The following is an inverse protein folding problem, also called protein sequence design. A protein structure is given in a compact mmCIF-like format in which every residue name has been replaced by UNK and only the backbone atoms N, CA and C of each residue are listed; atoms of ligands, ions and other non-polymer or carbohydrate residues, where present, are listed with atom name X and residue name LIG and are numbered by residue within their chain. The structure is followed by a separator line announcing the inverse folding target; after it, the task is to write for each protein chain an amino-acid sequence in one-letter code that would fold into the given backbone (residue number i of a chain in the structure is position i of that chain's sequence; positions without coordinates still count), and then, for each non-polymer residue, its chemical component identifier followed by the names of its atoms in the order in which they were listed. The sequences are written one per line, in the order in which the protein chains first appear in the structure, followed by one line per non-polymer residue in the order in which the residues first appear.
data_IF_332343350914
#
_entry.id   IF_332343350914
#
_cell.length_a   1.000
_cell.length_b   1.000
_cell.length_c   1.000
_cell.angle_alpha   90.00
_cell.angle_beta   90.00
_cell.angle_gamma   90.00
#
_symmetry.space_group_name_H-M   'P 1'
#
loop_
_entity.id
_entity.type
_entity.pdbx_description
1 polymer ?
#
# COMPACT_ATOMS: atom_id res chain seq x y z
N UNK A 1 12.14 0.81 -16.41
CA UNK A 1 10.74 0.33 -15.81
C UNK A 1 9.97 1.17 -15.08
N UNK A 2 8.56 1.48 -15.05
CA UNK A 2 8.05 2.34 -13.85
C UNK A 2 8.50 1.74 -12.50
N UNK A 3 7.68 2.39 -11.52
CA UNK A 3 7.95 1.98 -10.17
C UNK A 3 6.77 1.21 -9.72
N UNK A 4 5.73 1.73 -10.61
CA UNK A 4 4.60 0.54 -10.71
C UNK A 4 4.87 -1.08 -11.06
N UNK A 5 5.34 -1.47 -12.48
CA UNK A 5 5.94 -2.04 -12.62
C UNK A 5 7.11 -2.87 -11.96
N UNK A 6 7.87 -2.47 -11.52
CA UNK A 6 8.49 -2.77 -10.76
C UNK A 6 8.52 -3.58 -9.62
N UNK A 7 7.62 -2.62 -8.70
CA UNK A 7 7.31 -2.97 -7.33
C UNK A 7 6.36 -4.44 -7.83
N UNK A 8 5.10 -4.18 -8.91
CA UNK A 8 4.23 -5.37 -8.98
C UNK A 8 4.89 -6.63 -9.56
N UNK A 9 6.46 -6.59 -9.58
CA UNK A 9 7.34 -7.32 -10.38
C UNK A 9 7.57 -8.39 -8.76
N UNK A 10 8.68 -7.16 -8.12
CA UNK A 10 9.78 -7.34 -7.34
C UNK A 10 9.57 -7.52 -5.97
N UNK A 11 8.24 -7.10 -5.24
CA UNK A 11 7.62 -7.06 -3.94
C UNK A 11 6.78 -8.82 -3.93
N UNK A 12 7.76 -9.52 -3.91
CA UNK A 12 7.50 -10.48 -4.19
C UNK A 12 6.02 -10.76 -3.28
N UNK A 13 6.47 -10.67 -1.58
CA UNK A 13 5.18 -11.05 -0.63
C UNK A 13 4.12 -10.45 -0.99
N UNK A 14 3.72 -8.93 -1.42
CA UNK A 14 2.64 -8.31 -2.15
C UNK A 14 2.30 -8.79 -3.26
N UNK A 15 3.07 -9.56 -3.65
CA UNK A 15 2.84 -10.16 -5.05
C UNK A 15 1.95 -11.55 -4.40
N UNK A 16 2.37 -11.78 -4.06
CA UNK A 16 1.93 -13.56 -3.25
C UNK A 16 0.62 -13.37 -2.07
N UNK A 17 0.60 -12.26 -2.16
CA UNK A 17 -0.78 -11.98 -1.38
C UNK A 17 -2.22 -11.10 -2.27
N UNK A 18 -1.47 -11.07 -3.24
CA UNK A 18 -2.73 -11.19 -4.20
C UNK A 18 -2.73 -9.41 -4.47
N UNK A 19 -1.83 -8.62 -3.80
CA UNK A 19 -1.73 -7.12 -4.08
C UNK A 19 -0.98 -6.52 -5.58
N UNK A 20 -1.73 -5.72 -6.26
CA UNK A 20 -1.27 -5.40 -7.52
C UNK A 20 -1.68 -3.55 -7.47
N UNK A 21 -0.50 -3.17 -7.66
CA UNK A 21 -0.36 -1.27 -7.85
C UNK A 21 -1.59 -1.04 -9.17
N UNK A 22 -2.20 -0.24 -9.13
CA UNK A 22 -2.98 0.36 -10.59
C UNK A 22 -2.35 0.95 -11.12
N UNK A 23 -2.47 2.53 -10.38
CA UNK A 23 -1.94 3.96 -10.67
C UNK A 23 -0.97 4.13 -9.75
N UNK A 24 0.03 4.99 -10.13
CA UNK A 24 0.74 5.87 -9.81
C UNK A 24 1.41 7.06 -10.28
N UNK A 25 1.29 8.09 -9.53
CA UNK A 25 1.52 9.39 -10.22
C UNK A 25 2.45 10.39 -8.77
N UNK A 26 2.07 11.47 -8.77
CA UNK A 26 3.46 12.41 -8.22
C UNK A 26 2.83 12.74 -7.21
N UNK A 27 1.14 12.36 -6.49
CA UNK A 27 0.33 12.88 -5.08
C UNK A 27 -0.01 11.79 -5.08
N UNK A 28 -0.46 10.69 -5.91
CA UNK A 28 -1.41 9.73 -5.53
C UNK A 28 -0.88 7.83 -6.42
N UNK A 29 -1.48 7.52 -5.21
CA UNK A 29 -0.90 5.85 -5.95
C UNK A 29 -2.65 4.78 -5.34
N UNK A 30 -2.51 3.69 -6.34
CA UNK A 30 -3.34 3.11 -5.74
C UNK A 30 -3.07 1.29 -5.89
N UNK A 31 -3.48 0.61 -5.20
CA UNK A 31 -3.22 -0.82 -5.04
C UNK A 31 -4.28 -1.54 -4.62
N UNK A 32 -5.00 -2.56 -5.14
CA UNK A 32 -6.00 -3.19 -5.44
C UNK A 32 -5.76 -4.55 -4.39
N UNK A 33 -6.67 -5.69 -4.08
CA UNK A 33 -6.43 -6.76 -3.25
C UNK A 33 -8.01 -7.63 -3.25
N UNK A 34 -8.23 -8.23 -3.63
CA UNK A 34 -9.25 -9.30 -3.28
C UNK A 34 -9.15 -9.92 -2.17
N UNK A 35 -9.88 -9.87 -1.66
CA UNK A 35 -9.89 -11.03 -0.62
C UNK A 35 -10.03 -12.69 -0.36
N UNK A 36 -9.50 -13.32 -0.47
CA UNK A 36 -9.55 -14.64 -0.95
C UNK A 36 -9.37 -15.52 0.66
N UNK A 37 -9.56 -16.96 0.66
CA UNK A 37 -9.86 -17.46 1.89
C UNK A 37 -8.53 -17.71 2.52
N UNK A 38 -7.32 -17.34 2.14
CA UNK A 38 -6.15 -17.21 2.30
C UNK A 38 -5.80 -16.21 3.05
N UNK A 39 -6.59 -15.20 3.37
CA UNK A 39 -6.35 -13.99 4.43
C UNK A 39 -6.73 -13.94 4.86
N UNK A 40 -8.25 -14.42 5.42
CA UNK A 40 -9.00 -14.82 6.79
C UNK A 40 -7.84 -14.99 7.95
N UNK A 41 -8.46 -14.52 8.94
CA UNK A 41 -8.07 -14.80 10.18
C UNK A 41 -8.69 -15.83 11.19
N UNK A 42 -8.94 -15.75 12.30
CA UNK A 42 -9.25 -17.23 12.94
C UNK A 42 -10.88 -16.43 13.47
N UNK A 43 -11.27 -15.65 12.92
CA UNK A 43 -12.54 -14.80 12.95
C UNK A 43 -13.22 -14.81 11.14
N UNK A 44 -12.46 -15.35 10.09
CA UNK A 44 -13.64 -15.54 9.05
C UNK A 44 -13.05 -14.37 8.46
N UNK A 45 -12.90 -13.12 8.80
CA UNK A 45 -12.18 -11.70 8.03
C UNK A 45 -11.14 -11.74 7.92
N UNK A 46 -10.59 -11.00 7.20
CA UNK A 46 -9.86 -10.37 6.27
C UNK A 46 -8.53 -10.39 7.60
N UNK A 47 -7.52 -10.60 7.73
CA UNK A 47 -6.15 -10.79 8.65
C UNK A 47 -5.72 -9.48 8.56
N UNK A 48 -5.50 -8.63 9.60
CA UNK A 48 -4.64 -7.14 9.79
C UNK A 48 -3.62 -7.05 8.95
N UNK A 49 -3.09 -7.81 9.23
CA UNK A 49 -1.32 -7.77 8.10
C UNK A 49 -1.75 -8.14 6.69
N UNK A 50 -2.57 -8.62 6.14
CA UNK A 50 -2.98 -8.62 4.69
C UNK A 50 -2.80 -7.19 4.39
N UNK A 51 -4.66 -6.67 5.24
CA UNK A 51 -4.58 -5.13 5.01
C UNK A 51 -3.39 -4.21 4.95
N UNK A 52 -2.41 -4.44 5.92
CA UNK A 52 -1.15 -3.42 5.93
C UNK A 52 -0.44 -3.81 4.56
N UNK A 53 -0.56 -4.78 4.36
CA UNK A 53 0.66 -5.26 3.50
C UNK A 53 -0.07 -4.63 2.14
N UNK A 54 -1.25 -4.80 1.75
CA UNK A 54 -2.29 -4.01 0.79
C UNK A 54 -1.77 -2.44 1.04
N UNK A 55 -1.70 -1.64 1.92
CA UNK A 55 -1.78 -0.35 2.43
C UNK A 55 -0.39 0.14 2.35
N UNK A 56 1.13 -0.93 2.42
CA UNK A 56 2.41 -0.57 2.77
C UNK A 56 2.57 -0.79 1.07
N UNK A 57 2.18 -1.13 0.36
CA UNK A 57 2.54 -1.34 -1.02
C UNK A 57 2.10 -0.06 -1.90
N UNK A 58 0.86 0.42 -1.39
CA UNK A 58 0.83 1.48 -2.08
C UNK A 58 1.56 2.92 -1.70
N UNK A 59 1.59 2.55 -0.05
CA UNK A 59 2.58 3.93 0.34
C UNK A 59 4.11 3.62 -0.49
N UNK A 60 4.85 2.52 -0.62
CA UNK A 60 6.24 2.02 -1.39
C UNK A 60 6.02 2.80 -2.31
N UNK A 61 4.63 2.68 -3.65
CA UNK A 61 4.98 3.09 -4.90
C UNK A 61 4.72 4.34 -5.19
N UNK A 62 4.17 5.36 -4.27
CA UNK A 62 3.75 6.62 -3.49
C UNK A 62 5.19 7.61 -3.34
N UNK A 63 5.58 6.62 -2.44
CA UNK A 63 6.98 7.19 -1.90
C UNK A 63 8.32 6.98 -3.02
N UNK A 64 8.42 6.02 -3.93
CA UNK A 64 9.73 5.84 -4.37
C UNK A 64 8.91 6.40 -6.13
N UNK A 65 7.95 7.10 -6.07
CA UNK A 65 7.90 7.56 -7.90
C UNK A 65 8.80 7.80 -8.05
N UNK A 66 9.25 8.70 -7.35
CA UNK A 66 10.13 9.77 -8.20
C UNK A 66 11.33 9.52 -8.23
N UNK A 67 11.78 7.93 -8.24
CA UNK A 67 13.04 7.22 -8.12
C UNK A 67 14.26 6.91 -7.38
N UNK A 68 13.69 8.35 -6.21
CA UNK A 68 14.65 8.10 -5.20
C UNK A 68 14.36 7.02 -4.24
N UNK A 69 15.49 6.22 -3.74
CA UNK A 69 14.80 5.11 -2.76
C UNK A 69 14.17 5.52 -1.47
N UNK A 70 13.04 5.25 -1.09
CA UNK A 70 12.67 5.84 0.18
C UNK A 70 12.24 4.35 0.92
N UNK A 71 12.42 3.79 1.69
CA UNK A 71 11.70 3.19 2.90
C UNK A 71 11.02 3.72 3.99
N UNK A 72 9.74 2.90 4.49
CA UNK A 72 9.04 2.78 5.80
C UNK A 72 9.85 3.14 6.79
N UNK A 73 9.67 3.86 7.88
CA UNK A 73 10.07 4.12 8.91
C UNK A 73 9.20 3.83 10.11
N UNK A 74 7.73 4.48 9.72
CA UNK A 74 6.96 4.68 10.82
C UNK A 74 5.62 4.36 10.37
N UNK A 75 4.60 3.37 10.59
CA UNK A 75 3.42 3.70 10.06
C UNK A 75 2.44 3.45 11.24
N UNK A 76 1.00 3.90 11.48
CA UNK A 76 0.35 3.47 12.57
C UNK A 76 -1.03 3.19 11.21
N UNK A 77 -1.93 1.96 11.80
CA UNK A 77 -3.19 1.42 10.89
C UNK A 77 -3.73 1.59 11.97
N UNK A 78 -5.30 2.17 11.87
CA UNK A 78 -6.74 2.09 12.37
C UNK A 78 -7.27 0.85 11.33
N UNK A 79 -7.52 0.11 12.57
CA UNK A 79 -9.27 -0.92 11.42
C UNK A 79 -10.44 -0.30 11.63
N UNK A 80 -11.19 -0.30 10.94
CA UNK A 80 -12.17 0.79 11.19
C UNK A 80 -13.31 -0.39 11.19
N UNK A 81 -13.76 -1.28 10.19
CA UNK A 81 -14.46 -2.31 9.69
C UNK A 81 -13.74 -3.83 8.94
N UNK A 82 -14.17 -4.89 9.28
CA UNK A 82 -14.06 -6.11 8.43
C UNK A 82 -14.15 -5.76 7.08
N UNK A 83 -13.40 -6.59 6.51
CA UNK A 83 -13.18 -7.37 4.86
C UNK A 83 -13.72 -8.38 4.69
N UNK A 84 -14.51 -9.14 4.47
CA UNK A 84 -15.22 -10.04 4.52
C UNK A 84 -13.94 -11.08 2.83
N UNK A 85 -14.50 -12.15 2.81
CA UNK A 85 -13.91 -13.32 1.50
C UNK A 85 -14.85 -12.30 0.63
N UNK A 86 -14.22 -12.15 -0.99
CA UNK A 86 -14.84 -11.67 -2.10
C UNK A 86 -14.51 -10.03 -2.11
N UNK A 87 -14.88 -9.24 -0.75
CA UNK A 87 -14.66 -7.88 -1.10
C UNK A 87 -13.36 -8.08 -1.87
N UNK A 88 -13.37 -6.51 -2.86
CA UNK A 88 -12.08 -6.15 -3.82
C UNK A 88 -12.09 -4.79 -2.96
N UNK A 89 -10.63 -4.89 -2.22
CA UNK A 89 -10.48 -3.87 -1.33
C UNK A 89 -9.44 -2.88 -2.33
N UNK A 90 -9.49 -1.48 -1.95
CA UNK A 90 -8.66 -0.48 -3.23
C UNK A 90 -7.89 0.47 -2.19
N UNK A 91 -6.91 0.16 -1.85
CA UNK A 91 -5.91 1.11 -1.27
C UNK A 91 -5.37 2.64 -1.90
N UNK A 92 -6.01 3.73 -1.17
CA UNK A 92 -5.39 4.80 -2.02
C UNK A 92 -4.40 5.73 -1.25
N UNK A 93 -3.10 5.64 -1.81
CA UNK A 93 -2.00 6.50 -0.95
C UNK A 93 -2.45 8.11 -1.27
N UNK A 94 -1.76 8.78 -0.39
CA UNK A 94 -2.24 10.06 -0.82
C UNK A 94 -0.87 11.37 0.03
N UNK A 95 -0.54 11.61 -0.80
CA UNK A 95 0.82 12.58 0.09
C UNK A 95 0.02 13.76 1.38
N UNK A 96 0.54 13.88 2.33
CA UNK A 96 0.38 14.47 3.29
C UNK A 96 1.48 15.80 2.88
N UNK A 97 2.60 15.40 3.09
CA UNK A 97 3.95 15.94 2.64
C UNK A 97 4.82 15.69 2.08
N UNK A 98 5.53 16.25 1.04
CA UNK A 98 6.43 15.43 0.31
C UNK A 98 7.52 15.75 0.97
N UNK A 99 8.12 15.86 2.12
CA UNK A 99 8.94 16.43 2.49
C UNK A 99 10.31 15.76 2.23
N UNK A 100 11.45 16.52 2.19
CA UNK A 100 12.58 15.84 0.67
C UNK A 100 13.51 14.82 2.01
N UNK A 101 13.24 14.43 2.67
CA UNK A 101 13.89 13.29 3.71
C UNK A 101 12.83 12.36 4.22
N UNK A 102 11.59 13.04 4.39
CA UNK A 102 10.77 11.81 5.79
C UNK A 102 9.60 12.47 5.33
N UNK A 103 8.89 12.29 4.16
CA UNK A 103 7.63 12.24 3.22
C UNK A 103 6.91 11.56 4.18
N UNK A 104 5.47 12.27 4.25
CA UNK A 104 4.52 11.39 5.16
C UNK A 104 3.34 11.37 4.07
N UNK A 105 2.40 10.05 4.18
CA UNK A 105 1.64 9.73 3.34
C UNK A 105 0.46 8.91 3.88
N UNK A 106 -0.66 9.55 3.78
CA UNK A 106 -2.43 8.78 4.37
C UNK A 106 -2.62 7.90 3.16
N UNK A 107 -3.17 6.61 4.12
CA UNK A 107 -3.43 5.57 3.17
C UNK A 107 -5.57 5.22 3.26
N UNK A 108 -6.61 5.39 2.87
CA UNK A 108 -7.44 4.50 2.74
C UNK A 108 -7.83 2.90 2.48
N UNK A 109 -7.87 2.74 2.80
CA UNK A 109 -8.46 1.00 2.26
C UNK A 109 -9.83 1.14 2.42
N UNK A 110 -10.64 0.81 1.08
CA UNK A 110 -12.46 0.69 0.56
C UNK A 110 -12.25 -0.61 0.35
N UNK A 111 -13.69 -1.42 0.59
CA UNK A 111 -14.24 -2.07 -0.34
C UNK A 111 -14.74 -1.47 -1.28
N UNK A 112 -15.95 -2.50 -2.23
CA UNK A 112 -16.18 -2.00 -3.67
C UNK A 112 -17.49 -1.45 -3.22
N UNK A 113 -18.25 -1.10 -1.55
CA UNK A 113 -19.29 -0.37 -1.36
C UNK A 113 -18.32 1.36 -0.97
N UNK A 114 -17.51 1.14 -1.28
CA UNK A 114 -16.84 2.27 -0.43
C UNK A 114 -16.86 2.81 0.79
N UNK A 115 -16.74 1.30 1.97
CA UNK A 115 -16.86 1.53 3.17
C UNK A 115 -15.52 1.09 3.51
N UNK A 116 -15.16 2.30 4.20
CA UNK A 116 -13.75 2.32 4.84
C UNK A 116 -13.28 1.08 5.82
N UNK A 117 -12.06 0.36 5.30
CA UNK A 117 -11.78 -0.81 5.76
C UNK A 117 -10.80 -0.52 7.48
N UNK A 118 -9.54 0.02 6.46
CA UNK A 118 -9.12 0.60 7.28
C UNK A 118 -8.06 1.92 7.03
N UNK A 119 -7.57 2.39 8.22
CA UNK A 119 -6.84 3.88 7.74
C UNK A 119 -5.08 4.17 8.20
N UNK A 120 -4.28 4.45 7.23
CA UNK A 120 -2.99 4.40 7.73
C UNK A 120 -2.38 5.38 7.62
N UNK A 121 -1.36 5.80 8.45
CA UNK A 121 -0.15 7.14 8.31
C UNK A 121 1.17 6.87 8.27
N UNK A 122 1.60 6.65 7.52
CA UNK A 122 3.20 6.31 6.77
C UNK A 122 4.40 7.38 7.05
N UNK A 123 5.36 7.16 7.66
CA UNK A 123 6.30 8.05 7.34
C UNK A 123 7.50 7.14 6.76
N UNK A 124 8.05 8.00 5.53
CA UNK A 124 9.21 7.10 5.46
C UNK A 124 10.58 8.45 5.67
N UNK A 125 11.95 7.27 5.08
CA UNK A 125 12.96 8.24 4.95
C UNK A 125 13.40 7.95 3.72
N UNK A 126 14.04 8.91 2.85
CA UNK A 126 14.56 9.46 1.44
C UNK A 126 15.91 9.47 1.57
N UNK A 127 16.36 8.15 0.84
CA UNK A 127 17.86 7.93 0.84
C UNK A 127 18.46 8.34 -0.26
N UNK A 128 19.56 8.90 -0.50
CA UNK A 128 20.55 9.48 -1.55
C UNK A 128 20.91 8.61 -2.57
N UNK A 129 20.39 7.41 -2.57
CA UNK A 129 20.59 6.40 -3.24
C UNK A 129 19.01 6.43 -4.52
N UNK A 130 19.08 5.72 -5.97
CA UNK A 130 18.02 5.59 -6.35
C UNK A 130 17.66 4.58 -6.39
N UNK A 131 15.66 4.22 -6.54
CA UNK A 131 15.72 2.80 -7.00
C UNK A 131 16.10 2.28 -7.60
N UNK A 132 16.76 0.81 -7.69
CA UNK A 132 17.26 0.02 -8.47
C UNK A 132 16.92 -0.28 -9.26
N UNK A 133 17.21 -0.37 -11.05
CA UNK A 133 16.74 -0.54 -12.06
C UNK A 133 17.30 -2.28 -12.11
N UNK A 134 15.99 -3.29 -12.70
CA UNK A 134 16.21 -4.72 -12.58
C UNK A 134 15.61 -4.77 -14.42
#
# INVERSE_FOLDING_TARGET
MSIKDLLNKYDRFAAQAGCQITEVDSQHAVAVMTVTHEHLNGGNVCQGGALFTLADLAIAALMNQGGQLTFGIHNSIMFVSSAIEGDVLTAEATSVCDHHKIPSIEVRVTNQEGRLICHVTGMGYRKQAMVPEK
#
